data_IF_909983488449
#
_entry.id   IF_909983488449
#
_cell.length_a   1.000
_cell.length_b   1.000
_cell.length_c   1.000
_cell.angle_alpha   90.00
_cell.angle_beta   90.00
_cell.angle_gamma   90.00
#
_symmetry.space_group_name_H-M   'P 1'
#
loop_
_entity.id
_entity.type
_entity.pdbx_description
1 polymer ?
#
# COMPACT_ATOMS: atom_id res chain seq x y z
N UNK A 1 -16.01 11.34 23.51
CA UNK A 1 -15.06 11.59 22.77
C UNK A 1 -15.69 12.10 21.39
N UNK A 2 -15.90 12.87 21.01
CA UNK A 2 -16.39 12.64 19.64
C UNK A 2 -15.40 12.49 18.44
N UNK A 3 -15.64 11.56 17.81
CA UNK A 3 -15.07 10.81 16.42
C UNK A 3 -14.84 11.98 15.15
N UNK A 4 -13.52 12.32 15.05
CA UNK A 4 -13.92 13.21 13.96
C UNK A 4 -13.64 12.23 12.95
N UNK A 5 -14.42 12.49 11.60
CA UNK A 5 -14.46 12.24 10.36
C UNK A 5 -13.32 13.31 9.88
N UNK A 6 -12.65 12.70 9.47
CA UNK A 6 -11.44 13.29 8.39
C UNK A 6 -11.70 12.98 7.22
N UNK A 7 -11.86 13.61 5.87
CA UNK A 7 -11.56 12.84 4.55
C UNK A 7 -10.01 12.80 4.12
N UNK A 8 -9.64 11.86 3.70
CA UNK A 8 -7.81 11.37 3.58
C UNK A 8 -7.98 11.65 1.83
N UNK A 9 -7.16 12.69 1.15
CA UNK A 9 -6.71 12.64 -0.25
C UNK A 9 -5.09 11.98 0.06
N UNK A 10 -5.00 11.23 -0.55
CA UNK A 10 -3.52 10.64 -1.86
C UNK A 10 -3.14 10.70 -2.23
N UNK A 11 -2.54 11.41 -2.43
CA UNK A 11 -1.53 11.59 -4.03
C UNK A 11 -0.17 11.20 -4.05
N UNK A 12 -0.57 9.94 -4.88
CA UNK A 12 0.71 9.23 -5.61
C UNK A 12 1.76 9.59 -6.57
N UNK A 13 2.84 9.01 -6.31
CA UNK A 13 4.22 9.86 -7.07
C UNK A 13 3.78 11.91 -7.29
N UNK A 14 4.02 12.20 -5.83
CA UNK A 14 3.38 13.57 -5.73
C UNK A 14 5.11 14.17 -6.43
N UNK A 15 6.37 13.75 -6.34
CA UNK A 15 7.04 14.29 -7.50
C UNK A 15 6.91 15.07 -8.59
N UNK A 16 5.49 14.37 -9.03
CA UNK A 16 5.56 15.27 -10.41
C UNK A 16 4.11 16.24 -10.08
N UNK A 17 3.82 17.10 -9.05
CA UNK A 17 3.09 18.32 -8.98
C UNK A 17 4.20 19.25 -8.79
N UNK A 18 3.35 20.05 -9.70
CA UNK A 18 4.20 21.47 -9.59
C UNK A 18 3.63 22.40 -8.55
N UNK A 19 4.09 23.22 -8.48
CA UNK A 19 3.91 24.37 -7.67
C UNK A 19 2.75 25.19 -7.71
N UNK A 20 1.84 25.14 -8.66
CA UNK A 20 0.78 25.94 -8.57
C UNK A 20 -0.38 24.56 -7.68
N UNK A 21 -0.43 23.39 -8.54
CA UNK A 21 -0.97 22.24 -7.52
C UNK A 21 -1.02 22.18 -6.57
N UNK A 22 0.71 22.32 -5.78
CA UNK A 22 0.44 22.25 -4.46
C UNK A 22 0.26 23.50 -3.37
N UNK A 23 0.07 24.69 -4.20
CA UNK A 23 -0.54 26.10 -3.43
C UNK A 23 -2.15 25.88 -3.71
N UNK A 24 -2.55 25.54 -4.60
CA UNK A 24 -4.24 24.61 -4.72
C UNK A 24 -4.68 23.60 -3.43
N UNK A 25 -3.34 22.63 -3.54
CA UNK A 25 -4.09 21.88 -2.20
C UNK A 25 -3.38 22.36 -0.93
N UNK A 26 -2.62 23.00 -0.71
CA UNK A 26 -2.63 24.12 0.35
C UNK A 26 -4.17 24.85 0.32
N UNK A 27 -4.40 25.77 -0.04
CA UNK A 27 -6.13 26.31 -0.18
C UNK A 27 -6.89 25.45 -0.09
N UNK A 28 -6.69 24.02 -0.32
CA UNK A 28 -7.81 23.51 0.04
C UNK A 28 -7.90 22.86 1.20
N UNK A 29 -6.72 22.39 1.95
CA UNK A 29 -6.39 21.58 3.35
C UNK A 29 -7.21 23.27 4.40
N UNK A 30 -6.41 24.11 3.88
CA UNK A 30 -6.78 25.73 4.97
C UNK A 30 -8.74 25.74 4.67
N UNK A 31 -9.13 25.38 3.51
CA UNK A 31 -10.28 26.04 3.62
C UNK A 31 -11.20 24.79 4.36
N UNK A 32 -10.84 23.21 4.18
CA UNK A 32 -11.32 22.14 4.96
C UNK A 32 -10.89 22.40 6.48
N UNK A 33 -10.05 23.06 6.54
CA UNK A 33 -9.28 22.53 8.32
C UNK A 33 -9.42 21.10 8.42
N UNK A 34 -9.75 20.78 9.93
CA UNK A 34 -9.39 19.47 10.40
C UNK A 34 -9.92 18.49 9.99
N UNK A 35 -10.57 18.60 9.10
CA UNK A 35 -11.51 17.71 8.17
C UNK A 35 -11.10 17.07 6.98
N UNK A 36 -9.55 17.41 6.43
CA UNK A 36 -9.08 16.89 5.16
C UNK A 36 -7.41 16.64 5.71
N UNK A 37 -7.31 15.48 5.78
CA UNK A 37 -5.63 15.04 5.78
C UNK A 37 -5.37 15.02 3.91
N UNK A 38 -4.28 15.68 3.94
CA UNK A 38 -3.58 14.92 2.54
C UNK A 38 -2.42 14.35 2.53
N UNK A 39 -2.03 13.66 1.98
CA UNK A 39 -0.92 12.73 1.78
C UNK A 39 -0.19 13.10 0.76
N UNK A 40 1.09 13.22 0.58
CA UNK A 40 2.02 12.98 -0.46
C UNK A 40 2.62 11.89 -0.35
N UNK A 41 2.60 11.28 -1.20
CA UNK A 41 3.86 10.27 -1.37
C UNK A 41 4.26 10.25 -2.91
N UNK A 42 5.91 10.25 -2.13
CA UNK A 42 7.02 9.97 -2.90
C UNK A 42 7.76 8.91 -3.10
N UNK A 43 8.61 8.57 -4.08
CA UNK A 43 9.33 7.46 -3.76
C UNK A 43 10.90 8.37 -3.69
N UNK A 44 11.56 7.79 -2.62
CA UNK A 44 12.69 8.58 -2.45
C UNK A 44 14.30 7.30 -3.10
N UNK A 45 14.84 8.32 -3.71
CA UNK A 45 16.13 7.60 -4.56
C UNK A 45 16.98 6.99 -3.26
N UNK A 46 18.05 6.23 -3.35
CA UNK A 46 18.79 5.68 -2.45
C UNK A 46 19.78 6.45 -1.91
N UNK A 47 20.25 7.12 -0.56
CA UNK A 47 20.50 8.11 -0.26
C UNK A 47 19.62 9.26 -0.33
N UNK A 48 18.52 9.62 -0.89
CA UNK A 48 17.93 11.36 -1.11
C UNK A 48 17.75 11.20 0.47
N UNK A 49 17.95 12.85 0.78
CA UNK A 49 17.29 13.23 2.01
C UNK A 49 15.87 13.39 1.92
N UNK A 50 15.08 13.15 2.99
CA UNK A 50 13.49 13.15 3.07
C UNK A 50 12.83 13.92 2.32
N UNK A 51 13.22 15.35 1.96
CA UNK A 51 12.76 16.42 1.19
C UNK A 51 13.08 16.88 -0.39
N UNK A 52 14.26 16.00 -0.35
CA UNK A 52 14.65 16.35 -1.75
C UNK A 52 13.63 15.91 -3.01
N UNK A 53 12.62 14.98 -2.69
CA UNK A 53 11.93 14.71 -3.84
C UNK A 53 11.20 15.95 -4.23
N UNK A 54 11.01 16.85 -3.42
CA UNK A 54 9.89 18.39 -3.20
C UNK A 54 10.36 19.24 -2.81
N UNK A 55 11.42 19.56 -3.04
CA UNK A 55 12.32 20.49 -2.32
C UNK A 55 12.56 21.41 -3.30
N UNK A 56 12.70 21.66 -4.41
CA UNK A 56 12.08 22.72 -5.53
C UNK A 56 11.06 23.13 -5.16
N UNK A 57 9.83 22.57 -5.28
CA UNK A 57 8.47 22.94 -4.86
C UNK A 57 8.21 23.39 -3.30
N UNK A 58 8.89 22.73 -2.71
CA UNK A 58 8.69 23.55 -1.14
C UNK A 58 9.50 24.90 -1.03
N UNK A 59 10.79 25.17 -1.93
CA UNK A 59 11.43 26.49 -2.26
C UNK A 59 10.23 27.34 -2.62
N UNK A 60 9.27 26.88 -3.69
CA UNK A 60 8.83 27.86 -4.19
C UNK A 60 6.89 28.19 -3.14
N UNK A 61 6.95 27.19 -2.22
CA UNK A 61 5.63 27.14 -1.40
C UNK A 61 6.19 27.00 -0.21
N UNK A 62 6.53 27.99 0.29
CA UNK A 62 7.34 27.63 1.96
C UNK A 62 6.48 26.92 3.12
N UNK A 63 5.24 27.45 2.60
CA UNK A 63 4.18 27.61 4.11
C UNK A 63 3.91 25.71 3.66
N UNK A 64 3.90 25.50 3.12
CA UNK A 64 4.17 23.83 2.46
C UNK A 64 4.87 23.07 3.00
N UNK A 65 6.13 23.52 3.41
CA UNK A 65 7.36 22.74 3.58
C UNK A 65 6.69 22.73 5.91
N UNK A 66 6.41 23.81 5.78
CA UNK A 66 6.03 24.03 7.30
C UNK A 66 5.17 23.09 7.96
N UNK A 67 4.15 23.11 7.21
CA UNK A 67 3.06 22.41 7.50
C UNK A 67 3.03 20.78 7.49
N UNK A 68 3.81 20.37 6.47
CA UNK A 68 3.84 19.05 5.77
C UNK A 68 4.65 17.98 6.60
N UNK A 69 4.48 17.10 7.71
CA UNK A 69 5.32 16.47 8.68
C UNK A 69 5.90 15.60 7.43
N UNK A 70 6.70 14.46 7.60
CA UNK A 70 7.32 13.98 6.68
C UNK A 70 7.48 12.40 7.48
N UNK A 71 6.98 11.09 7.35
CA UNK A 71 7.31 10.12 7.65
C UNK A 71 7.90 9.31 6.43
N UNK A 72 9.15 8.64 7.18
CA UNK A 72 9.84 7.50 5.97
C UNK A 72 9.26 6.69 6.14
N UNK A 73 8.49 5.78 5.23
CA UNK A 73 8.24 4.52 4.91
C UNK A 73 9.55 3.69 4.62
N UNK A 74 9.97 2.93 5.56
CA UNK A 74 10.60 2.06 4.65
C UNK A 74 10.21 0.81 4.21
N UNK A 75 11.31 0.54 3.15
CA UNK A 75 11.15 -0.71 2.31
C UNK A 75 10.26 -1.84 3.32
N UNK A 76 8.95 -2.57 2.73
CA UNK A 76 9.12 -3.80 3.21
C UNK A 76 9.88 -5.01 3.46
N UNK A 77 9.75 -5.25 4.45
CA UNK A 77 11.13 -6.52 4.56
C UNK A 77 10.38 -7.64 4.70
N UNK A 78 10.58 -8.71 4.54
CA UNK A 78 10.01 -10.01 4.62
C UNK A 78 8.91 -10.18 5.51
N UNK A 79 9.85 -10.25 6.84
CA UNK A 79 9.21 -10.38 7.95
C UNK A 79 7.70 -9.13 8.51
N UNK A 80 8.18 -8.14 7.95
CA UNK A 80 7.05 -7.05 8.07
C UNK A 80 5.68 -7.48 6.84
N UNK A 81 6.45 -8.10 5.88
CA UNK A 81 5.34 -8.68 5.03
C UNK A 81 4.15 -9.70 5.46
N UNK A 82 4.82 -10.88 5.85
CA UNK A 82 4.26 -12.02 6.50
C UNK A 82 3.21 -10.97 7.55
N UNK A 83 3.60 -10.57 8.97
CA UNK A 83 3.10 -10.05 10.29
C UNK A 83 2.26 -8.96 9.89
N UNK A 84 2.62 -8.26 9.06
CA UNK A 84 1.49 -6.80 8.39
C UNK A 84 0.83 -6.89 6.99
N UNK A 85 1.41 -7.50 6.10
CA UNK A 85 0.97 -7.53 5.05
C UNK A 85 -0.12 -8.66 4.87
N UNK A 86 0.51 -10.11 5.33
CA UNK A 86 -0.80 -11.26 4.60
C UNK A 86 -1.90 -11.48 5.91
N UNK A 87 -1.51 -11.16 7.01
CA UNK A 87 -2.47 -10.69 7.66
C UNK A 87 -3.68 -9.83 7.66
N UNK A 88 -3.58 -9.34 7.10
CA UNK A 88 -4.54 -7.96 6.82
C UNK A 88 -5.32 -8.24 5.69
N UNK A 89 -4.73 -9.12 4.34
CA UNK A 89 -5.18 -9.18 3.30
C UNK A 89 -5.70 -10.43 3.13
N UNK A 90 -5.71 -11.30 4.57
CA UNK A 90 -6.71 -12.87 4.90
C UNK A 90 -7.70 -11.94 5.30
N UNK A 91 -7.87 -10.91 5.98
CA UNK A 91 -9.01 -10.21 6.65
C UNK A 91 -9.68 -9.65 5.70
N UNK A 92 -9.07 -8.56 4.89
CA UNK A 92 -9.85 -7.71 3.98
C UNK A 92 -10.59 -8.81 2.76
N UNK A 93 -9.35 -9.77 2.53
CA UNK A 93 -10.07 -10.83 1.92
C UNK A 93 -11.14 -11.99 2.18
N UNK A 94 -11.32 -11.48 3.40
CA UNK A 94 -11.93 -12.99 4.07
C UNK A 94 -11.08 -14.35 3.45
N UNK A 95 -10.28 -14.52 3.55
CA UNK A 95 -9.63 -15.95 3.09
C UNK A 95 -8.72 -16.50 3.98
N UNK A 96 -9.18 -18.14 4.04
CA UNK A 96 -8.15 -18.94 4.33
C UNK A 96 -7.39 -19.46 3.74
N UNK A 97 -6.17 -20.41 4.19
CA UNK A 97 -5.48 -21.55 3.65
C UNK A 97 -6.28 -22.96 3.48
N UNK A 98 -6.04 -23.29 1.99
CA UNK A 98 -7.17 -24.42 2.42
C UNK A 98 -6.09 -25.81 3.04
N UNK A 99 -6.63 -26.50 3.63
CA UNK A 99 -6.03 -27.97 4.91
C UNK A 99 -4.84 -28.52 3.57
N UNK A 100 -4.79 -28.95 2.18
CA UNK A 100 -3.90 -29.47 1.82
C UNK A 100 -2.60 -28.62 1.54
N UNK A 101 -2.97 -27.18 1.88
CA UNK A 101 -2.02 -26.09 2.23
C UNK A 101 -0.76 -25.75 3.56
N UNK A 102 -1.85 -26.29 4.23
CA UNK A 102 -1.23 -26.11 5.84
C UNK A 102 0.35 -26.64 6.04
N UNK A 103 0.22 -27.75 5.39
CA UNK A 103 1.89 -28.30 5.69
C UNK A 103 3.14 -27.43 4.99
N UNK A 104 1.91 -26.84 4.13
CA UNK A 104 3.06 -25.60 2.98
C UNK A 104 3.20 -24.00 3.23
N UNK A 105 2.17 -22.92 4.73
CA UNK A 105 2.14 -22.11 4.61
C UNK A 105 3.54 -21.78 4.44
N UNK A 106 4.72 -21.34 4.83
CA UNK A 106 5.76 -21.31 5.12
C UNK A 106 6.01 -21.00 3.36
N UNK A 107 5.91 -21.76 2.63
CA UNK A 107 6.29 -21.94 0.93
C UNK A 107 5.29 -21.10 0.63
N UNK A 108 4.13 -20.71 0.92
CA UNK A 108 2.96 -20.24 0.50
C UNK A 108 3.87 -18.97 0.64
N UNK A 109 4.12 -18.01 1.71
CA UNK A 109 4.15 -17.31 2.45
C UNK A 109 5.75 -16.62 1.25
N UNK A 110 6.42 -17.27 0.92
CA UNK A 110 7.54 -16.72 0.23
C UNK A 110 7.74 -16.78 -0.98
N UNK A 111 6.46 -17.80 -1.48
CA UNK A 111 5.81 -17.09 -2.93
C UNK A 111 5.21 -15.98 -2.76
N UNK A 112 4.29 -15.67 -2.15
CA UNK A 112 3.76 -14.46 -2.33
C UNK A 112 4.71 -13.16 -1.95
N UNK A 113 5.21 -13.61 -1.13
CA UNK A 113 6.39 -12.15 -0.77
C UNK A 113 7.46 -11.61 -2.58
N UNK A 114 7.81 -13.04 -2.84
CA UNK A 114 8.51 -12.86 -4.21
C UNK A 114 7.82 -12.17 -5.52
N UNK A 115 6.52 -12.16 -5.02
CA UNK A 115 5.85 -11.46 -6.07
C UNK A 115 6.09 -10.22 -6.42
N UNK A 116 5.76 -9.52 -4.61
CA UNK A 116 5.40 -8.39 -4.10
C UNK A 116 7.12 -7.51 -4.15
N UNK A 117 8.03 -8.13 -3.67
CA UNK A 117 9.21 -7.89 -3.04
C UNK A 117 9.06 -6.69 -2.10
N UNK A 118 9.75 -6.03 -2.15
CA UNK A 118 10.04 -4.85 -0.61
C UNK A 118 9.10 -4.23 -1.78
N UNK A 119 8.36 -4.05 -2.48
CA UNK A 119 7.80 -2.68 -3.17
C UNK A 119 6.35 -2.91 -2.35
N UNK A 120 5.87 -2.17 -1.57
CA UNK A 120 4.18 -2.15 -0.91
C UNK A 120 3.52 -1.49 -2.22
N UNK A 121 4.02 -1.11 -3.14
CA UNK A 121 3.36 -0.60 -4.76
C UNK A 121 2.45 -1.71 -5.19
N UNK A 122 3.33 -2.35 -5.17
CA UNK A 122 2.97 -4.07 -5.75
C UNK A 122 2.12 -4.86 -5.26
N UNK A 123 1.93 -4.82 -3.97
CA UNK A 123 1.02 -5.72 -2.81
C UNK A 123 -0.27 -5.40 -3.85
N UNK A 124 -1.21 -4.13 -4.05
CA UNK A 124 -2.44 -4.51 -4.63
C UNK A 124 -2.34 -4.77 -6.30
N UNK A 125 -1.01 -4.69 -6.71
CA UNK A 125 -1.41 -5.00 -8.03
C UNK A 125 -1.31 -6.76 -8.51
N UNK A 126 -0.29 -7.08 -7.67
CA UNK A 126 0.61 -8.50 -7.96
C UNK A 126 -0.03 -9.53 -7.12
N UNK A 127 -0.40 -9.20 -6.04
CA UNK A 127 -1.36 -10.06 -5.13
C UNK A 127 -2.62 -9.77 -4.42
N UNK A 128 -3.33 -8.79 -4.37
CA UNK A 128 -4.68 -8.99 -3.82
C UNK A 128 -5.71 -8.87 -5.08
N UNK A 129 -5.41 -7.84 -5.91
CA UNK A 129 -6.18 -7.94 -7.13
C UNK A 129 -6.40 -8.72 -7.98
N UNK A 130 -5.33 -10.07 -7.87
CA UNK A 130 -5.49 -11.17 -8.48
C UNK A 130 -6.25 -12.54 -7.38
N UNK A 131 -5.73 -12.29 -6.34
CA UNK A 131 -6.41 -13.10 -5.04
C UNK A 131 -8.07 -12.87 -5.19
N UNK A 132 -8.24 -11.48 -4.94
CA UNK A 132 -9.85 -11.01 -5.11
C UNK A 132 -10.60 -11.88 -6.72
N UNK A 133 -9.75 -11.55 -7.41
CA UNK A 133 -10.09 -12.17 -8.82
C UNK A 133 -10.70 -13.58 -8.59
N UNK A 134 -9.62 -13.94 -8.43
CA UNK A 134 -9.76 -15.91 -8.34
C UNK A 134 -10.36 -16.13 -7.25
N UNK A 135 -10.30 -15.97 -6.52
CA UNK A 135 -11.14 -16.36 -5.11
C UNK A 135 -12.91 -16.26 -5.29
N UNK A 136 -13.02 -15.44 -6.15
CA UNK A 136 -14.56 -15.07 -6.45
C UNK A 136 -14.88 -14.14 -5.87
N UNK A 137 -16.28 -13.45 -6.01
CA UNK A 137 -16.68 -12.67 -5.28
C UNK A 137 -17.55 -12.88 -3.88
N UNK A 138 -17.62 -13.54 -3.82
CA UNK A 138 -18.31 -14.02 -1.94
C UNK A 138 -17.12 -13.74 -0.97
N UNK A 139 -17.77 -12.60 -0.70
CA UNK A 139 -16.74 -11.78 0.32
C UNK A 139 -17.58 -12.54 1.85
N UNK A 140 -18.57 -12.62 1.57
CA UNK A 140 -19.36 -12.99 2.85
C UNK A 140 -19.20 -14.66 3.53
N UNK A 141 -18.25 -15.55 3.06
CA UNK A 141 -18.20 -16.77 3.83
C UNK A 141 -16.57 -16.80 3.14
N UNK A 142 -15.90 -17.42 4.01
CA UNK A 142 -14.34 -17.72 4.29
C UNK A 142 -14.13 -18.65 3.17
N UNK A 143 -13.38 -17.58 2.01
CA UNK A 143 -12.95 -18.52 0.51
C UNK A 143 -11.43 -18.75 1.34
N UNK A 144 -11.32 -20.04 0.16
CA UNK A 144 -10.36 -20.97 0.28
C UNK A 144 -9.19 -20.42 -1.00
N UNK A 145 -8.10 -19.92 -0.32
CA UNK A 145 -6.94 -20.21 -1.29
C UNK A 145 -6.24 -21.57 -1.51
N UNK A 146 -6.92 -22.40 -2.31
CA UNK A 146 -6.36 -23.75 -2.70
C UNK A 146 -5.06 -23.58 -3.99
N UNK A 147 -5.08 -24.50 -4.14
CA UNK A 147 -3.60 -24.97 -4.97
C UNK A 147 -3.64 -24.26 -6.14
N UNK A 148 -5.16 -24.52 -6.61
CA UNK A 148 -5.51 -24.27 -8.17
C UNK A 148 -5.39 -22.24 -8.08
N UNK A 149 -5.75 -22.01 -7.50
CA UNK A 149 -6.20 -20.33 -7.11
C UNK A 149 -4.77 -20.12 -6.96
N UNK A 150 -3.64 -20.31 -6.26
CA UNK A 150 -2.26 -20.42 -5.91
C UNK A 150 -1.65 -19.83 -7.23
N UNK A 151 -1.76 -21.11 -7.99
CA UNK A 151 -1.30 -20.98 -9.49
C UNK A 151 -1.56 -20.25 -10.43
N UNK A 152 -3.16 -19.92 -10.71
CA UNK A 152 -3.13 -18.64 -11.32
C UNK A 152 -2.99 -17.39 -10.86
N UNK A 153 -2.82 -17.15 -9.91
CA UNK A 153 -2.14 -16.02 -9.18
C UNK A 153 -0.84 -15.69 -9.47
N UNK A 154 0.43 -16.90 -9.57
CA UNK A 154 1.70 -17.12 -9.38
C UNK A 154 1.53 -17.23 -11.20
N UNK A 155 1.06 -17.93 -11.95
CA UNK A 155 1.18 -17.96 -13.61
C UNK A 155 1.84 -19.18 -13.66
N UNK A 156 2.44 -20.00 -12.90
CA UNK A 156 2.92 -20.88 -12.80
C UNK A 156 2.68 -22.50 -12.00
N UNK A 157 3.52 -23.69 -11.97
CA UNK A 157 3.04 -24.23 -11.00
C UNK A 157 3.83 -24.67 -9.70
N UNK A 158 2.97 -24.64 -8.85
CA UNK A 158 3.86 -25.45 -7.44
C UNK A 158 5.09 -25.98 -7.61
N UNK A 159 6.11 -26.04 -6.35
CA UNK A 159 7.10 -26.49 -6.55
C UNK A 159 6.96 -27.76 -5.08
N UNK A 160 5.55 -27.46 -4.47
CA UNK A 160 5.53 -28.82 -3.93
C UNK A 160 4.27 -29.36 -3.93
#
# INVERSE_FOLDING_TARGET
MKRLRIKLLIINNAQWLDHCALQRLMLLRRHCKNRLGIVLVTRLQTNARLDEPLEAEFQRVPAAKEICRRVEVRQLTKDSFQAEVLDHLMQELNYDLAPELEPFEKQVDDLLWRLTGSDWSLIHEKLAGPLNRELGPCNDKVRLLTRAVLMQVLGKPLPF
#
